data_IF_666148422349
#
_entry.id   IF_666148422349
#
_cell.length_a   1.000
_cell.length_b   1.000
_cell.length_c   1.000
_cell.angle_alpha   90.00
_cell.angle_beta   90.00
_cell.angle_gamma   90.00
#
_symmetry.space_group_name_H-M   'P 1'
#
loop_
_entity.id
_entity.type
_entity.pdbx_description
1 polymer ?
#
# COMPACT_ATOMS: atom_id res chain seq x y z
N UNK A 1 8.85 -12.02 -17.74
CA UNK A 1 7.49 -12.00 -17.07
C UNK A 1 7.03 -10.73 -17.17
N UNK A 2 5.72 -10.61 -17.69
CA UNK A 2 5.02 -9.05 -18.18
C UNK A 2 4.02 -8.86 -17.02
N UNK A 3 3.90 -7.54 -16.85
CA UNK A 3 3.66 -7.07 -15.63
C UNK A 3 2.68 -5.46 -15.74
N UNK A 4 1.54 -5.42 -14.84
CA UNK A 4 0.92 -4.25 -15.04
C UNK A 4 1.16 -3.62 -13.85
N UNK A 5 1.55 -2.33 -14.06
CA UNK A 5 1.40 -1.43 -12.83
C UNK A 5 0.32 -1.03 -11.58
N UNK A 6 0.72 -0.97 -10.71
CA UNK A 6 -0.48 -0.86 -9.15
C UNK A 6 -0.46 0.53 -8.95
N UNK A 7 -1.94 1.41 -8.94
CA UNK A 7 -1.56 2.35 -8.61
C UNK A 7 -0.65 3.94 -9.32
N UNK A 8 -1.00 4.68 -8.89
CA UNK A 8 0.11 6.17 -9.35
C UNK A 8 1.33 5.68 -9.08
N UNK A 9 1.97 5.92 -10.35
CA UNK A 9 3.37 5.30 -9.49
C UNK A 9 4.61 6.30 -11.12
N UNK A 10 5.59 6.69 -10.48
CA UNK A 10 6.88 7.49 -10.97
C UNK A 10 7.56 5.93 -11.76
N UNK A 11 6.90 5.42 -12.94
CA UNK A 11 7.52 4.55 -13.51
C UNK A 11 8.95 4.54 -13.51
N UNK A 12 9.82 5.00 -13.47
CA UNK A 12 11.58 5.44 -14.32
C UNK A 12 11.66 4.87 -12.60
N UNK A 13 11.20 5.26 -11.28
CA UNK A 13 11.55 4.62 -9.83
C UNK A 13 11.70 3.15 -9.97
N UNK A 14 11.37 2.52 -10.76
CA UNK A 14 10.68 1.03 -10.36
C UNK A 14 11.96 0.34 -11.30
N UNK A 15 12.35 0.88 -12.49
CA UNK A 15 13.60 0.24 -13.28
C UNK A 15 15.05 0.12 -12.82
N UNK A 16 15.49 -0.74 -13.12
CA UNK A 16 17.07 -0.63 -12.21
C UNK A 16 17.24 -1.01 -11.00
N UNK A 17 16.41 -1.34 -10.33
CA UNK A 17 16.48 -1.85 -8.83
C UNK A 17 16.15 -3.30 -8.50
N UNK A 18 16.55 -3.47 -7.39
CA UNK A 18 16.05 -5.45 -7.22
C UNK A 18 14.88 -5.56 -6.72
N UNK A 19 14.47 -5.89 -7.13
CA UNK A 19 12.91 -6.68 -6.90
C UNK A 19 12.84 -7.98 -6.40
N UNK A 20 11.44 -7.98 -5.96
CA UNK A 20 10.93 -9.58 -4.92
C UNK A 20 9.87 -9.78 -5.84
N UNK A 21 9.60 -11.38 -5.72
CA UNK A 21 8.00 -11.96 -6.19
C UNK A 21 7.71 -12.15 -5.00
N UNK A 22 6.21 -11.85 -4.45
CA UNK A 22 5.27 -12.42 -3.69
C UNK A 22 4.02 -12.06 -4.11
N UNK A 23 3.47 -13.14 -3.62
CA UNK A 23 1.70 -13.44 -3.79
C UNK A 23 1.54 -14.93 -3.37
N UNK A 24 0.77 -15.62 -4.14
CA UNK A 24 -0.20 -16.40 -3.91
C UNK A 24 -0.55 -17.11 -5.42
N UNK A 25 -0.47 -18.40 -5.41
CA UNK A 25 -0.78 -18.94 -6.57
C UNK A 25 -1.94 -20.45 -5.98
N UNK A 26 -2.91 -20.32 -6.74
CA UNK A 26 -3.85 -21.37 -6.51
C UNK A 26 -3.74 -22.82 -7.53
N UNK A 27 -2.90 -23.90 -7.36
CA UNK A 27 -3.27 -24.94 -8.19
C UNK A 27 -4.42 -25.60 -8.02
N UNK A 28 -4.38 -26.59 -9.09
CA UNK A 28 -5.44 -27.75 -9.02
C UNK A 28 -4.67 -28.91 -8.86
N UNK A 29 -5.54 -29.44 -7.67
CA UNK A 29 -5.23 -30.99 -7.55
C UNK A 29 -6.18 -31.92 -7.11
N UNK A 30 -6.18 -33.42 -7.48
CA UNK A 30 -6.98 -34.32 -7.36
C UNK A 30 -7.93 -34.41 -5.97
N UNK A 31 -7.80 -33.17 -4.94
CA UNK A 31 -8.38 -32.92 -3.81
C UNK A 31 -9.23 -31.75 -4.06
N UNK A 32 -8.96 -30.99 -4.90
CA UNK A 32 -9.63 -29.75 -5.09
C UNK A 32 -8.73 -28.47 -5.39
N UNK A 33 -8.56 -27.35 -4.91
CA UNK A 33 -8.20 -26.09 -4.81
C UNK A 33 -6.75 -25.78 -3.45
N UNK A 34 -5.75 -26.32 -4.18
CA UNK A 34 -4.67 -25.83 -2.85
C UNK A 34 -3.66 -24.44 -3.30
N UNK A 35 -3.27 -23.13 -2.31
CA UNK A 35 -2.79 -21.93 -2.17
C UNK A 35 -1.43 -22.45 -1.63
N UNK A 36 -0.32 -21.90 -2.70
CA UNK A 36 0.93 -21.50 -2.73
C UNK A 36 1.39 -20.29 -2.57
N UNK A 37 1.95 -20.24 -0.85
CA UNK A 37 2.76 -18.77 -1.18
C UNK A 37 4.23 -18.73 -1.65
N UNK A 38 3.76 -17.64 -2.59
CA UNK A 38 5.48 -17.54 -3.64
C UNK A 38 6.25 -16.71 -2.65
N UNK A 39 7.23 -16.45 -2.36
CA UNK A 39 8.32 -15.53 -1.43
C UNK A 39 9.76 -15.39 -1.97
N UNK A 40 10.13 -14.93 -3.36
CA UNK A 40 11.23 -15.25 -3.95
C UNK A 40 12.29 -13.71 -4.01
N UNK A 41 13.48 -13.18 -3.61
CA UNK A 41 14.15 -12.43 -3.42
C UNK A 41 13.51 -11.70 -1.92
N UNK A 42 13.01 -12.18 -0.75
CA UNK A 42 13.12 -11.74 0.56
C UNK A 42 14.18 -12.24 1.79
N UNK A 43 14.66 -13.50 1.26
CA UNK A 43 15.53 -14.16 2.04
C UNK A 43 17.34 -13.91 1.59
N UNK A 44 17.64 -13.84 2.47
CA UNK A 44 19.72 -13.87 2.11
C UNK A 44 19.86 -15.13 1.42
N UNK A 45 20.36 -14.93 0.16
CA UNK A 45 20.55 -15.93 -1.03
C UNK A 45 19.85 -15.86 -2.16
N UNK A 46 18.72 -15.52 -1.69
CA UNK A 46 17.58 -15.33 -2.68
C UNK A 46 18.03 -14.82 -4.12
N UNK A 47 17.47 -15.07 -5.10
CA UNK A 47 17.90 -14.16 -6.45
C UNK A 47 16.83 -13.15 -6.32
N UNK A 48 16.98 -11.99 -7.24
CA UNK A 48 16.50 -11.21 -7.21
C UNK A 48 15.75 -10.64 -8.69
N UNK A 49 15.20 -9.82 -8.91
CA UNK A 49 14.16 -9.80 -10.52
C UNK A 49 14.64 -8.11 -10.43
N UNK A 50 14.77 -7.70 -11.71
CA UNK A 50 14.77 -6.45 -12.59
C UNK A 50 14.17 -6.21 -13.66
N UNK A 51 13.03 -4.93 -13.79
CA UNK A 51 13.20 -3.95 -14.85
C UNK A 51 14.36 -3.68 -15.34
N UNK A 52 14.59 -4.01 -16.43
CA UNK A 52 15.76 -3.22 -17.54
C UNK A 52 15.00 -1.69 -17.60
N UNK A 53 16.44 -0.97 -17.74
CA UNK A 53 16.24 0.27 -18.60
C UNK A 53 17.34 0.71 -19.51
N UNK A 54 17.40 1.02 -20.62
CA UNK A 54 18.37 1.73 -21.62
C UNK A 54 19.42 2.49 -21.34
N UNK A 55 20.69 1.85 -21.17
CA UNK A 55 21.67 2.70 -21.53
C UNK A 55 21.66 3.95 -22.03
N UNK A 56 22.38 4.97 -21.26
CA UNK A 56 22.63 5.96 -21.62
C UNK A 56 22.64 6.33 -23.63
N UNK A 57 23.64 5.54 -23.85
CA UNK A 57 24.13 5.51 -25.50
C UNK A 57 22.78 5.30 -26.51
N UNK A 58 21.60 4.67 -26.18
CA UNK A 58 20.81 3.94 -26.87
C UNK A 58 19.62 4.54 -26.30
N UNK A 59 19.59 5.40 -25.02
CA UNK A 59 18.10 6.31 -24.39
C UNK A 59 17.84 7.82 -25.04
N UNK A 60 18.54 8.19 -25.88
CA UNK A 60 18.19 9.35 -27.02
C UNK A 60 16.62 10.17 -27.31
N UNK A 61 15.73 9.09 -27.99
CA UNK A 61 14.44 9.30 -27.80
C UNK A 61 13.54 9.28 -26.99
N UNK A 62 13.85 8.12 -25.82
CA UNK A 62 13.82 8.20 -24.26
C UNK A 62 13.95 9.45 -23.29
N UNK A 63 15.05 10.11 -23.41
CA UNK A 63 15.44 11.17 -22.59
C UNK A 63 14.79 12.37 -23.43
N UNK A 64 14.35 12.29 -24.84
CA UNK A 64 13.56 13.66 -24.99
C UNK A 64 12.07 13.83 -24.55
N UNK A 65 11.70 12.38 -23.93
CA UNK A 65 9.77 12.02 -23.70
C UNK A 65 10.09 13.10 -22.70
N UNK A 66 8.73 13.31 -21.76
CA UNK A 66 8.07 13.70 -20.95
C UNK A 66 8.71 12.59 -19.37
N UNK A 67 8.67 12.96 -18.33
CA UNK A 67 9.09 11.92 -17.83
C UNK A 67 7.98 10.64 -17.31
N UNK A 68 6.96 11.09 -17.26
CA UNK A 68 5.49 10.45 -17.74
C UNK A 68 5.58 9.02 -18.51
N UNK A 69 6.26 9.51 -19.58
CA UNK A 69 6.49 8.72 -20.98
C UNK A 69 7.52 7.93 -21.51
N UNK A 70 8.69 8.46 -20.58
CA UNK A 70 10.12 7.82 -20.44
C UNK A 70 10.29 6.52 -20.40
N UNK A 71 9.62 5.85 -19.47
CA UNK A 71 9.21 4.41 -19.31
C UNK A 71 7.86 4.17 -19.83
N UNK A 72 7.26 3.26 -20.71
CA UNK A 72 6.36 3.09 -21.32
C UNK A 72 6.06 1.62 -20.47
N UNK A 73 4.80 1.57 -20.02
CA UNK A 73 4.29 0.63 -19.21
C UNK A 73 4.45 -0.94 -19.58
N UNK A 74 3.81 -1.38 -20.96
CA UNK A 74 3.64 -2.67 -21.91
C UNK A 74 5.54 -2.95 -21.63
N UNK A 75 6.85 -2.04 -21.57
CA UNK A 75 8.55 -2.11 -21.09
C UNK A 75 8.70 -2.68 -20.11
N UNK A 76 7.83 -2.55 -18.70
CA UNK A 76 7.97 -2.76 -17.44
C UNK A 76 7.66 -4.42 -17.47
N UNK A 77 8.16 -5.04 -18.00
CA UNK A 77 8.51 -6.91 -18.13
C UNK A 77 9.89 -7.34 -17.05
N UNK A 78 9.20 -8.08 -16.39
CA UNK A 78 10.56 -8.55 -15.15
C UNK A 78 11.41 -9.48 -15.94
N UNK A 79 12.76 -8.86 -16.10
CA UNK A 79 13.66 -10.16 -16.20
C UNK A 79 13.97 -11.49 -14.84
N UNK A 80 13.34 -12.79 -15.69
CA UNK A 80 13.57 -13.45 -14.74
C UNK A 80 14.89 -14.66 -14.97
N UNK A 81 15.34 -14.88 -16.13
CA UNK A 81 16.52 -15.40 -16.07
C UNK A 81 16.87 -15.22 -17.86
N UNK A 82 17.60 -16.20 -18.01
CA UNK A 82 18.78 -16.49 -19.50
C UNK A 82 18.69 -17.62 -19.43
N UNK A 83 19.56 -18.75 -18.46
CA UNK A 83 19.57 -19.53 -18.94
C UNK A 83 19.18 -20.68 -19.76
N UNK A 84 19.06 -21.12 -20.87
CA UNK A 84 17.87 -21.71 -20.95
C UNK A 84 17.79 -23.30 -20.73
N UNK A 85 17.30 -24.39 -20.61
CA UNK A 85 16.61 -25.69 -19.80
C UNK A 85 17.64 -26.33 -20.78
N UNK A 86 18.14 -27.69 -20.43
CA UNK A 86 18.65 -28.62 -20.79
C UNK A 86 18.07 -29.87 -20.78
N UNK A 87 16.60 -29.47 -20.51
CA UNK A 87 15.43 -30.64 -20.75
C UNK A 87 16.27 -31.35 -22.43
N UNK A 88 15.62 -32.43 -22.91
CA UNK A 88 15.37 -33.14 -23.66
C UNK A 88 13.41 -32.74 -24.62
N UNK A 89 13.04 -31.81 -23.67
CA UNK A 89 11.98 -31.18 -24.39
C UNK A 89 12.13 -30.45 -25.55
N UNK A 90 11.29 -30.34 -26.63
CA UNK A 90 11.47 -30.09 -27.63
C UNK A 90 10.27 -28.30 -27.54
N UNK A 91 11.08 -27.48 -27.46
CA UNK A 91 10.36 -25.95 -27.71
C UNK A 91 11.19 -25.06 -27.89
N UNK A 92 11.03 -24.29 -28.70
CA UNK A 92 11.27 -22.82 -28.76
C UNK A 92 11.74 -22.06 -27.73
N UNK A 93 11.23 -22.30 -26.59
CA UNK A 93 10.82 -21.04 -25.21
C UNK A 93 12.00 -22.07 -24.19
N UNK A 94 13.24 -22.27 -24.36
CA UNK A 94 13.78 -23.40 -23.84
C UNK A 94 14.11 -22.25 -22.20
N UNK A 95 14.22 -20.88 -22.27
CA UNK A 95 14.40 -20.09 -21.11
C UNK A 95 13.46 -19.98 -20.60
N UNK A 96 11.65 -19.98 -20.89
CA UNK A 96 10.55 -20.39 -20.39
C UNK A 96 10.62 -21.66 -19.42
N UNK A 97 11.24 -22.61 -20.45
CA UNK A 97 10.96 -23.86 -19.37
C UNK A 97 12.16 -23.84 -18.31
N UNK A 98 13.22 -23.86 -18.46
CA UNK A 98 13.78 -23.67 -17.21
C UNK A 98 12.84 -23.08 -16.35
N UNK A 99 12.25 -21.94 -16.50
CA UNK A 99 11.92 -21.40 -15.22
C UNK A 99 10.77 -21.65 -14.28
N UNK A 100 10.04 -22.59 -15.89
CA UNK A 100 8.80 -23.33 -14.95
C UNK A 100 9.10 -24.34 -14.55
N UNK A 101 10.13 -24.82 -15.14
CA UNK A 101 11.29 -26.51 -14.39
C UNK A 101 11.11 -25.63 -12.78
N UNK A 102 11.85 -24.68 -12.54
CA UNK A 102 12.12 -24.45 -11.28
C UNK A 102 11.30 -24.01 -10.27
N UNK A 103 9.75 -23.23 -11.14
CA UNK A 103 9.05 -23.16 -10.20
C UNK A 103 8.38 -24.40 -9.68
N UNK A 104 7.92 -25.36 -10.74
CA UNK A 104 7.29 -26.60 -10.77
C UNK A 104 8.08 -27.23 -9.35
N UNK A 105 9.77 -27.03 -9.40
CA UNK A 105 10.53 -28.14 -8.52
C UNK A 105 10.10 -27.44 -6.86
N UNK A 106 10.28 -26.11 -7.10
CA UNK A 106 10.18 -25.22 -5.78
C UNK A 106 8.61 -24.79 -5.02
N UNK A 107 7.53 -25.09 -5.70
CA UNK A 107 6.67 -24.34 -5.47
C UNK A 107 5.15 -25.49 -6.39
N UNK A 108 5.42 -26.66 -6.93
CA UNK A 108 4.51 -27.43 -7.16
C UNK A 108 3.68 -26.33 -8.23
N UNK A 109 3.85 -25.21 -8.74
CA UNK A 109 3.60 -24.64 -10.02
C UNK A 109 4.10 -24.77 -11.26
N UNK A 110 2.20 -25.21 -12.22
CA UNK A 110 2.73 -25.45 -13.45
C UNK A 110 2.39 -23.82 -14.15
N UNK A 111 2.84 -23.85 -15.59
CA UNK A 111 2.15 -22.94 -16.50
C UNK A 111 0.34 -22.15 -16.37
N UNK A 112 0.15 -22.95 -16.48
CA UNK A 112 -1.65 -23.14 -16.26
C UNK A 112 -2.25 -22.69 -14.84
N UNK A 113 -1.27 -22.70 -13.46
CA UNK A 113 -1.79 -21.99 -12.44
C UNK A 113 -1.49 -20.67 -12.33
N UNK A 114 -0.37 -19.86 -13.22
CA UNK A 114 -0.31 -18.65 -13.55
C UNK A 114 -1.90 -18.01 -13.92
N UNK A 115 -3.01 -18.67 -14.61
CA UNK A 115 -4.39 -18.13 -14.78
C UNK A 115 -5.30 -18.03 -13.32
N UNK A 116 -4.12 -18.46 -12.38
CA UNK A 116 -5.10 -18.16 -10.63
C UNK A 116 -3.52 -17.43 -9.93
N UNK A 117 -3.15 -16.98 -10.39
CA UNK A 117 -2.13 -16.11 -9.69
C UNK A 117 -2.22 -15.08 -9.35
N UNK A 118 -2.04 -14.47 -8.08
CA UNK A 118 -2.24 -13.19 -7.63
C UNK A 118 -0.66 -13.02 -7.35
N UNK A 119 0.19 -12.61 -8.04
CA UNK A 119 2.08 -11.72 -7.66
C UNK A 119 1.82 -10.81 -7.65
N UNK A 120 2.59 -9.90 -7.17
CA UNK A 120 3.30 -8.82 -7.30
C UNK A 120 4.87 -8.99 -7.21
N UNK A 121 5.18 -7.59 -8.01
CA UNK A 121 7.10 -7.79 -8.49
C UNK A 121 6.92 -6.10 -7.32
N UNK A 122 8.14 -6.01 -6.21
CA UNK A 122 7.59 -4.93 -5.80
C UNK A 122 9.85 -4.67 -5.14
N UNK A 123 9.98 -3.79 -4.50
CA UNK A 123 11.52 -3.44 -3.97
C UNK A 123 11.84 -4.41 -2.97
N UNK A 124 13.01 -4.88 -3.42
CA UNK A 124 13.69 -5.85 -2.17
C UNK A 124 14.48 -4.88 -1.59
N UNK A 125 14.21 -3.97 -0.82
CA UNK A 125 15.45 -2.99 -0.15
C UNK A 125 14.66 -3.65 1.25
N UNK A 126 16.09 -3.25 1.99
CA UNK A 126 15.77 -3.85 3.55
C UNK A 126 15.28 -2.95 3.99
N UNK A 127 14.56 -2.39 5.08
CA UNK A 127 14.58 -1.53 5.44
C UNK A 127 15.88 -0.79 6.62
N UNK A 128 16.17 0.43 6.49
CA UNK A 128 17.58 1.04 7.05
C UNK A 128 17.07 2.36 7.62
N UNK A 129 18.07 2.48 8.57
CA UNK A 129 18.13 3.64 9.58
C UNK A 129 18.86 4.70 7.94
N UNK A 130 18.08 6.18 8.30
CA UNK A 130 18.86 6.67 7.65
C UNK A 130 18.61 8.31 8.05
N UNK A 131 20.29 8.51 7.37
CA UNK A 131 21.10 10.63 8.58
C UNK A 131 22.25 9.85 9.49
N UNK A 132 23.01 10.54 9.40
CA UNK A 132 24.11 10.44 10.16
C UNK A 132 23.59 10.22 11.54
N UNK A 133 22.56 10.96 11.93
CA UNK A 133 21.93 10.70 13.53
C UNK A 133 20.86 9.29 13.37
N UNK A 134 20.54 9.10 12.36
CA UNK A 134 19.72 7.32 12.31
C UNK A 134 17.90 8.02 12.38
N UNK A 135 17.70 9.43 12.23
CA UNK A 135 16.64 9.64 12.74
C UNK A 135 15.26 9.46 11.36
N UNK A 136 15.81 8.83 10.40
CA UNK A 136 14.85 8.60 9.62
C UNK A 136 14.58 6.67 9.51
N UNK A 137 14.03 6.26 9.25
CA UNK A 137 13.61 5.06 8.13
C UNK A 137 13.59 4.97 6.89
N UNK A 138 14.11 4.39 6.11
CA UNK A 138 13.79 4.11 4.61
C UNK A 138 13.51 2.88 4.71
N UNK A 139 12.39 2.80 4.10
CA UNK A 139 12.01 1.28 3.91
C UNK A 139 10.74 1.78 2.64
N UNK A 140 10.48 0.25 2.16
CA UNK A 140 9.46 0.29 1.13
C UNK A 140 8.20 -0.34 1.85
N UNK A 141 7.14 0.82 1.12
CA UNK A 141 5.37 0.27 2.12
C UNK A 141 5.25 0.71 3.27
N UNK A 142 6.09 2.09 3.05
CA UNK A 142 5.65 3.09 4.62
C UNK A 142 4.26 3.17 4.55
N UNK A 143 3.52 3.59 3.37
CA UNK A 143 2.30 3.82 2.63
C UNK A 143 2.02 2.69 2.47
N UNK A 144 0.61 2.17 3.46
CA UNK A 144 0.69 2.39 4.94
C UNK A 144 0.91 2.17 5.88
N UNK A 145 1.82 1.12 5.92
CA UNK A 145 2.17 0.34 7.16
C UNK A 145 2.54 1.23 8.14
N UNK A 146 2.94 2.47 8.10
CA UNK A 146 3.52 3.19 9.46
C UNK A 146 2.05 3.89 10.29
N UNK A 147 1.09 3.61 9.89
CA UNK A 147 -0.37 3.58 10.37
C UNK A 147 -0.35 2.45 10.75
N UNK A 148 -1.13 1.44 10.02
CA UNK A 148 -1.37 0.36 10.03
C UNK A 148 -0.53 -0.49 11.28
N UNK A 149 0.22 -0.14 11.28
CA UNK A 149 1.41 -1.25 12.43
C UNK A 149 0.75 -0.40 13.76
N UNK A 150 0.89 0.86 14.15
CA UNK A 150 0.29 1.38 15.63
C UNK A 150 -0.92 1.22 15.92
N UNK A 151 -2.02 0.99 14.67
CA UNK A 151 -3.33 1.16 14.69
C UNK A 151 -3.50 0.05 15.29
N UNK A 152 -3.29 -1.48 14.45
CA UNK A 152 -3.51 -2.49 15.48
C UNK A 152 -2.38 -2.71 16.51
N UNK A 153 -1.39 -2.96 17.02
CA UNK A 153 -0.79 -2.45 17.89
C UNK A 153 -1.91 -1.88 19.67
N UNK A 154 -2.60 -0.61 18.33
CA UNK A 154 -3.01 -0.17 20.11
C UNK A 154 -3.91 -0.25 20.53
N UNK A 155 -4.90 -1.79 19.42
CA UNK A 155 -5.76 -2.43 19.75
C UNK A 155 -5.60 -3.48 21.02
N UNK A 156 -4.04 -4.08 20.41
CA UNK A 156 -3.56 -5.54 21.07
C UNK A 156 -3.02 -4.62 22.26
N UNK A 157 -2.65 -3.64 22.87
CA UNK A 157 -2.28 -3.06 23.68
C UNK A 157 -3.51 -3.09 25.12
N UNK A 158 -4.11 -2.70 24.56
CA UNK A 158 -5.90 -2.92 25.90
C UNK A 158 -5.18 -3.32 26.80
N UNK A 159 -5.62 -2.84 27.87
CA UNK A 159 -5.45 -3.72 29.03
C UNK A 159 -6.58 -4.19 30.22
N UNK A 160 -7.75 -3.60 29.82
CA UNK A 160 -8.95 -3.96 30.19
C UNK A 160 -9.86 -3.63 28.74
N UNK A 161 -10.94 -4.42 29.10
CA UNK A 161 -11.78 -4.17 28.45
C UNK A 161 -12.67 -2.96 28.25
N UNK A 162 -12.75 -2.06 26.82
CA UNK A 162 -13.21 -0.60 26.54
C UNK A 162 -14.51 -0.54 27.24
N UNK A 163 -14.63 0.46 27.37
CA UNK A 163 -16.19 0.91 27.83
C UNK A 163 -17.49 0.96 26.48
N UNK A 164 -16.57 0.82 25.00
CA UNK A 164 -17.26 0.65 23.68
C UNK A 164 -16.55 -0.40 23.20
N UNK A 165 -17.13 -1.01 22.21
CA UNK A 165 -16.53 -1.63 21.15
C UNK A 165 -15.09 -1.09 20.83
N UNK A 166 -13.74 -1.24 20.48
CA UNK A 166 -12.93 -1.14 19.84
C UNK A 166 -12.69 -2.34 18.72
N UNK A 167 -12.22 -1.29 17.18
CA UNK A 167 -12.30 -1.94 16.42
C UNK A 167 -10.97 -1.18 15.57
N UNK A 168 -10.39 -2.00 14.95
CA UNK A 168 -9.10 -1.95 14.15
C UNK A 168 -9.49 -2.43 12.81
N UNK A 169 -9.98 -1.76 11.40
CA UNK A 169 -9.85 -2.42 9.77
C UNK A 169 -8.68 -1.82 9.41
N UNK A 170 -8.11 -3.01 8.94
CA UNK A 170 -6.66 -3.09 8.19
C UNK A 170 -7.55 -3.55 6.42
N UNK A 171 -7.41 -2.90 5.31
CA UNK A 171 -7.82 -2.95 4.35
C UNK A 171 -7.07 -2.78 3.12
N UNK A 172 -7.30 -3.16 2.01
CA UNK A 172 -6.50 -3.22 0.76
C UNK A 172 -7.23 -2.72 -0.20
N UNK A 173 -6.55 -1.80 -1.62
CA UNK A 173 -7.27 -1.60 -2.34
C UNK A 173 -7.13 -0.31 -2.72
N UNK A 174 -6.92 0.43 -1.55
CA UNK A 174 -6.87 1.68 -1.67
C UNK A 174 -6.31 2.86 -2.98
N UNK A 175 -4.72 2.29 -3.16
CA UNK A 175 -4.31 2.98 -4.22
C UNK A 175 -4.87 3.01 -5.49
N UNK A 176 -6.12 2.70 -5.80
CA UNK A 176 -7.07 1.86 -6.91
C UNK A 176 -8.13 2.01 -6.24
N UNK A 177 -8.68 3.20 -5.49
CA UNK A 177 -9.74 3.85 -5.37
C UNK A 177 -10.43 2.69 -4.51
N UNK A 178 -10.26 2.22 -3.57
CA UNK A 178 -10.56 1.19 -2.51
C UNK A 178 -11.47 -0.09 -2.98
N UNK A 179 -11.93 -0.56 -4.62
CA UNK A 179 -12.31 -0.79 -5.13
C UNK A 179 -12.13 -2.39 -5.11
N UNK A 180 -12.76 -3.34 -4.85
CA UNK A 180 -13.08 -4.58 -4.51
C UNK A 180 -13.37 -5.39 -3.79
N UNK A 181 -13.37 -6.88 -2.90
CA UNK A 181 -13.85 -7.14 -1.93
C UNK A 181 -12.83 -7.30 -0.88
N UNK A 182 -11.59 -6.79 -1.11
CA UNK A 182 -10.90 -6.47 0.45
C UNK A 182 -10.83 -4.85 0.31
N UNK A 183 -11.30 -4.38 -0.28
CA UNK A 183 -11.07 -2.76 -0.24
C UNK A 183 -12.34 -1.98 0.43
N UNK A 184 -12.37 -0.91 1.03
CA UNK A 184 -13.23 -0.66 2.51
C UNK A 184 -14.37 0.16 0.97
N UNK A 185 -14.96 -0.23 0.33
CA UNK A 185 -15.83 -0.08 -0.78
C UNK A 185 -16.99 -1.29 -0.65
N UNK A 186 -15.93 -2.48 0.00
CA UNK A 186 -17.14 -3.60 -0.02
C UNK A 186 -17.82 -3.92 1.37
N UNK A 187 -18.96 -4.19 1.13
CA UNK A 187 -19.86 -5.13 2.26
C UNK A 187 -19.61 -5.49 3.28
N UNK A 188 -18.33 -5.52 3.36
CA UNK A 188 -17.24 -7.17 4.79
C UNK A 188 -17.79 -5.31 5.86
N UNK A 189 -17.37 -4.84 5.91
CA UNK A 189 -17.54 -3.88 7.15
C UNK A 189 -18.94 -3.49 7.82
N UNK A 190 -19.90 -3.83 6.79
CA UNK A 190 -21.56 -3.53 7.36
C UNK A 190 -21.90 -4.99 7.66
N UNK A 191 -21.55 -6.36 7.02
CA UNK A 191 -22.05 -7.34 7.36
C UNK A 191 -21.51 -7.75 8.53
N UNK A 192 -20.09 -7.68 9.13
CA UNK A 192 -19.62 -7.75 10.51
C UNK A 192 -20.11 -6.72 11.75
N UNK A 193 -20.40 -5.67 10.88
CA UNK A 193 -21.15 -4.57 12.23
C UNK A 193 -22.00 -5.26 12.52
N UNK A 194 -23.41 -5.73 11.43
CA UNK A 194 -24.19 -6.04 11.28
C UNK A 194 -24.80 -7.41 12.34
N UNK A 195 -23.52 -8.45 12.20
CA UNK A 195 -23.56 -9.69 12.58
C UNK A 195 -23.19 -9.27 13.86
N UNK A 196 -22.17 -8.30 15.10
CA UNK A 196 -21.76 -7.85 16.08
C UNK A 196 -23.28 -7.39 16.84
N UNK A 197 -23.90 -6.57 15.67
CA UNK A 197 -24.87 -5.51 16.48
C UNK A 197 -25.99 -6.82 16.98
N UNK A 198 -26.50 -7.99 15.50
CA UNK A 198 -27.31 -8.83 15.98
C UNK A 198 -27.07 -9.62 17.47
N UNK A 199 -25.67 -10.15 17.96
CA UNK A 199 -25.13 -10.69 18.79
C UNK A 199 -25.51 -9.74 20.01
N UNK A 200 -25.31 -8.84 20.09
CA UNK A 200 -25.44 -7.62 21.25
C UNK A 200 -26.98 -7.38 21.90
N UNK A 201 -27.81 -8.16 20.47
CA UNK A 201 -29.00 -7.03 20.74
C UNK A 201 -29.39 -5.61 20.54
N UNK A 202 -28.57 -4.52 19.91
CA UNK A 202 -28.49 -3.61 19.60
C UNK A 202 -29.05 -3.08 17.89
N UNK A 203 -29.23 -2.32 17.78
CA UNK A 203 -29.94 -1.92 16.04
C UNK A 203 -28.61 -1.09 15.68
N UNK A 204 -28.08 -1.31 14.44
CA UNK A 204 -26.97 -1.06 13.61
C UNK A 204 -26.68 0.40 13.35
N UNK A 205 -28.32 1.07 12.87
CA UNK A 205 -28.56 2.14 13.12
C UNK A 205 -27.79 3.27 13.93
N UNK A 206 -28.32 3.02 15.65
CA UNK A 206 -27.77 2.72 16.52
C UNK A 206 -26.42 2.93 16.72
N UNK A 207 -25.90 1.97 16.57
CA UNK A 207 -24.45 1.57 16.75
C UNK A 207 -23.43 2.86 15.69
N UNK A 208 -24.05 2.68 14.25
CA UNK A 208 -23.19 3.36 13.76
C UNK A 208 -23.47 5.25 14.24
N UNK A 209 -24.99 5.46 14.19
CA UNK A 209 -24.64 6.89 14.55
C UNK A 209 -23.99 7.55 15.98
N UNK A 210 -23.41 6.21 16.79
CA UNK A 210 -22.49 6.21 18.62
C UNK A 210 -21.07 6.07 17.91
N UNK A 211 -20.51 5.37 16.40
CA UNK A 211 -19.22 5.21 16.23
C UNK A 211 -18.50 6.28 15.76
N UNK A 212 -17.32 6.30 16.32
CA UNK A 212 -16.41 7.86 15.45
C UNK A 212 -15.11 6.19 15.04
N UNK A 213 -14.93 6.91 13.95
CA UNK A 213 -13.84 6.34 13.17
C UNK A 213 -12.13 7.37 13.18
N UNK A 214 -11.21 6.92 12.84
CA UNK A 214 -10.27 7.45 12.80
C UNK A 214 -9.23 6.81 11.45
N UNK A 215 -9.13 7.53 10.90
CA UNK A 215 -8.78 7.06 9.41
C UNK A 215 -6.94 7.44 9.52
N UNK A 216 -6.47 6.37 9.60
CA UNK A 216 -4.72 6.60 9.80
C UNK A 216 -4.19 6.32 8.53
N UNK A 217 -3.69 7.00 7.61
CA UNK A 217 -2.98 7.36 6.67
C UNK A 217 -1.39 8.47 6.60
N UNK A 218 -0.41 8.00 5.53
CA UNK A 218 0.70 9.22 5.35
C UNK A 218 0.12 10.47 5.33
N UNK A 219 0.85 11.08 5.77
CA UNK A 219 1.33 12.84 4.68
C UNK A 219 2.34 12.87 4.50
N UNK A 220 2.27 14.04 3.93
CA UNK A 220 4.09 14.85 2.87
C UNK A 220 4.11 15.62 4.48
N UNK A 221 5.72 15.06 4.55
CA UNK A 221 6.26 16.39 5.15
C UNK A 221 6.74 17.42 4.49
N UNK A 222 7.65 18.10 4.59
CA UNK A 222 8.06 19.67 4.21
C UNK A 222 9.34 19.11 4.20
N UNK A 223 9.73 19.01 3.01
CA UNK A 223 10.45 18.87 2.27
C UNK A 223 11.13 20.63 1.44
N UNK A 224 12.06 20.60 2.19
CA UNK A 224 13.25 21.79 1.58
C UNK A 224 13.72 21.74 0.30
N UNK A 225 13.94 21.02 -0.77
CA UNK A 225 14.52 20.63 -2.12
C UNK A 225 13.25 21.16 -2.37
N UNK A 226 12.06 21.08 -2.19
CA UNK A 226 10.87 21.01 -2.74
C UNK A 226 9.40 22.19 -2.28
N UNK A 227 10.44 23.09 -1.83
CA UNK A 227 9.42 24.23 -1.39
C UNK A 227 8.32 24.68 -1.71
N UNK A 228 8.07 24.70 -2.96
CA UNK A 228 7.32 25.00 -4.23
C UNK A 228 5.98 24.12 -4.39
N UNK A 229 5.91 23.49 -3.82
CA UNK A 229 4.91 22.19 -3.78
C UNK A 229 3.61 21.90 -2.30
N UNK A 230 4.80 22.88 -1.34
CA UNK A 230 4.16 23.24 -0.04
C UNK A 230 3.50 24.06 0.47
N UNK A 231 1.74 24.19 1.15
CA UNK A 231 2.15 25.46 2.21
C UNK A 231 2.58 25.30 3.35
N UNK A 232 3.72 25.41 3.44
CA UNK A 232 4.88 26.00 4.86
C UNK A 232 4.25 26.10 5.92
N UNK A 233 2.94 26.50 6.23
CA UNK A 233 2.28 26.91 7.27
C UNK A 233 0.79 25.89 8.16
N UNK A 234 1.11 24.88 6.99
CA UNK A 234 0.02 23.97 7.22
C UNK A 234 0.98 22.33 6.78
N UNK A 235 2.17 22.39 6.09
CA UNK A 235 2.90 21.40 6.15
C UNK A 235 3.09 20.59 7.42
N UNK A 236 3.41 19.07 7.47
CA UNK A 236 3.79 18.44 8.58
C UNK A 236 5.39 19.13 8.67
N UNK A 237 5.85 18.77 9.61
CA UNK A 237 7.49 18.28 9.60
C UNK A 237 7.76 17.24 10.41
N UNK A 238 8.85 16.41 10.12
CA UNK A 238 9.48 15.30 10.27
C UNK A 238 10.11 15.59 11.90
N UNK A 239 9.87 14.35 12.68
CA UNK A 239 9.78 14.33 13.69
C UNK A 239 9.31 15.46 14.85
N UNK A 240 8.18 16.18 14.54
CA UNK A 240 7.48 17.23 15.42
C UNK A 240 5.84 16.63 15.66
N UNK A 241 5.49 14.76 15.98
CA UNK A 241 4.94 14.65 16.22
C UNK A 241 3.77 13.88 15.30
N UNK A 242 2.68 13.35 15.49
CA UNK A 242 1.50 12.62 14.90
C UNK A 242 0.90 13.95 14.01
N UNK A 243 0.74 14.15 12.72
CA UNK A 243 -0.17 14.92 12.01
C UNK A 243 -1.56 14.42 12.43
N UNK A 244 -2.54 15.40 12.46
CA UNK A 244 -3.85 15.51 12.34
C UNK A 244 -4.32 16.63 11.31
N UNK A 245 -4.88 16.18 10.30
CA UNK A 245 -5.70 16.05 8.92
C UNK A 245 -7.40 16.00 9.43
N UNK A 246 -7.66 17.77 9.37
CA UNK A 246 -9.28 18.25 9.70
C UNK A 246 -9.51 17.45 7.98
N UNK A 247 -9.45 17.40 6.83
CA UNK A 247 -9.81 17.36 5.76
C UNK A 247 -8.79 16.83 4.93
N UNK A 248 -8.88 16.10 3.52
CA UNK A 248 -8.20 15.38 2.53
C UNK A 248 -8.86 16.18 1.41
N UNK A 249 -8.92 15.30 0.18
CA UNK A 249 -9.02 15.83 -1.05
C UNK A 249 -7.97 17.16 -1.71
N UNK A 250 -8.41 17.43 -3.13
CA UNK A 250 -7.88 18.31 -3.75
C UNK A 250 -8.59 19.28 -4.09
N UNK A 251 -8.00 20.74 -4.34
CA UNK A 251 -8.66 21.98 -4.79
C UNK A 251 -9.61 22.71 -3.89
N UNK A 252 -11.24 22.68 -4.27
CA UNK A 252 -12.14 22.96 -3.33
C UNK A 252 -12.60 21.59 -2.55
N UNK A 253 -11.41 20.94 -1.87
CA UNK A 253 -11.95 19.51 -1.27
C UNK A 253 -12.86 18.71 -1.81
N UNK A 254 -12.60 18.46 -3.38
CA UNK A 254 -13.43 17.61 -4.06
C UNK A 254 -12.71 16.20 -3.71
N UNK A 255 -13.07 15.29 -3.50
CA UNK A 255 -13.29 14.24 -3.13
C UNK A 255 -12.68 13.49 -1.58
N UNK A 256 -12.61 14.63 -1.03
CA UNK A 256 -12.59 14.51 0.40
C UNK A 256 -13.68 14.02 1.81
N UNK A 257 -13.04 13.98 2.60
CA UNK A 257 -13.52 14.04 4.09
C UNK A 257 -13.30 14.76 4.86
N UNK A 258 -14.29 15.44 5.78
CA UNK A 258 -13.94 16.98 6.39
C UNK A 258 -14.21 16.37 8.16
N UNK A 259 -13.17 16.25 9.04
CA UNK A 259 -13.57 16.29 10.66
C UNK A 259 -14.33 17.18 10.88
N UNK A 260 -15.40 16.77 11.76
CA UNK A 260 -16.03 18.08 12.20
C UNK A 260 -15.36 18.99 13.66
N UNK A 261 -15.36 19.84 13.56
CA UNK A 261 -14.96 20.95 15.07
C UNK A 261 -15.07 19.95 16.20
N UNK A 262 -15.79 19.35 16.25
CA UNK A 262 -16.48 18.38 17.49
C UNK A 262 -15.23 17.43 17.68
N UNK A 263 -15.23 16.91 16.58
CA UNK A 263 -14.50 15.27 16.90
C UNK A 263 -13.02 16.30 16.87
N UNK A 264 -12.78 17.12 15.88
CA UNK A 264 -11.21 17.70 16.06
C UNK A 264 -10.73 18.30 18.16
N UNK A 265 -12.19 19.16 18.50
CA UNK A 265 -11.78 19.24 19.94
C UNK A 265 -11.69 18.33 20.74
N UNK A 266 -12.43 17.07 20.78
CA UNK A 266 -11.75 15.59 21.21
C UNK A 266 -10.72 15.08 20.95
N UNK A 267 -9.89 15.46 20.27
CA UNK A 267 -8.73 14.64 19.62
C UNK A 267 -7.84 15.45 19.93
N UNK A 268 -7.46 16.96 19.67
CA UNK A 268 -7.23 18.25 20.86
C UNK A 268 -6.68 17.60 22.35
N UNK A 269 -8.27 17.93 23.27
CA UNK A 269 -8.51 17.44 24.22
C UNK A 269 -7.39 15.78 24.74
N UNK A 270 -7.25 14.51 24.29
CA UNK A 270 -6.69 13.34 24.13
C UNK A 270 -5.56 13.71 24.00
N UNK A 271 -5.10 14.12 22.93
CA UNK A 271 -3.29 14.26 23.18
C UNK A 271 -2.53 15.65 24.06
N UNK A 272 -3.46 16.12 25.08
CA UNK A 272 -3.33 17.32 25.99
C UNK A 272 -2.86 16.47 26.42
N UNK A 273 -4.34 15.53 27.30
CA UNK A 273 -4.36 14.86 27.99
C UNK A 273 -3.19 13.68 28.69
N UNK A 274 -2.65 13.41 27.43
CA UNK A 274 -1.59 12.18 27.23
C UNK A 274 -0.59 12.13 26.74
N UNK A 275 -0.36 13.92 26.75
CA UNK A 275 0.97 14.57 26.70
C UNK A 275 1.72 13.38 25.12
N UNK A 276 0.74 13.54 24.07
CA UNK A 276 0.94 13.06 22.61
C UNK A 276 1.27 14.42 22.06
N UNK A 277 2.48 14.42 21.44
CA UNK A 277 3.18 15.47 20.50
C UNK A 277 2.22 15.60 19.36
N UNK A 278 2.27 16.58 18.78
CA UNK A 278 0.87 16.21 17.70
C UNK A 278 1.36 17.86 16.89
N UNK A 279 1.11 17.70 15.80
CA UNK A 279 0.64 18.74 14.27
C UNK A 279 -0.31 18.88 13.66
N UNK A 280 -0.61 20.22 12.82
CA UNK A 280 -1.29 19.83 11.47
C UNK A 280 -0.78 19.46 10.67
N UNK A 281 -1.50 18.94 9.15
CA UNK A 281 -0.98 18.40 8.33
C UNK A 281 -1.66 18.97 7.22
N UNK A 282 -1.08 19.24 6.28
CA UNK A 282 -2.27 18.88 4.74
C UNK A 282 -1.02 18.92 3.72
N UNK A 283 -1.70 18.01 2.95
CA UNK A 283 -0.76 17.00 1.53
C UNK A 283 -1.02 18.79 0.38
N UNK A 284 0.15 18.88 0.08
CA UNK A 284 0.11 20.13 -0.86
C UNK A 284 0.32 21.54 -0.46
N UNK A 285 -0.10 22.40 -1.74
CA UNK A 285 -0.97 23.42 -1.63
C UNK A 285 -2.36 23.28 -2.38
N UNK A 286 -3.06 24.17 -1.83
CA UNK A 286 -4.68 24.36 -2.17
C UNK A 286 -4.93 23.42 -3.62
N UNK A 287 -4.67 24.56 -4.74
CA UNK A 287 -4.51 24.05 -6.30
C UNK A 287 -3.84 22.96 -6.53
N UNK A 288 -2.71 22.52 -5.65
CA UNK A 288 -1.56 21.59 -6.19
C UNK A 288 -1.50 20.36 -4.75
N UNK A 289 -1.98 19.23 -4.62
CA UNK A 289 -1.70 18.61 -3.91
C UNK A 289 -2.95 18.12 -3.51
N UNK A 290 -2.65 17.10 -2.37
CA UNK A 290 -4.04 16.28 -1.94
C UNK A 290 -4.60 15.20 -2.31
N UNK A 291 -5.57 14.54 -1.97
CA UNK A 291 -5.62 13.10 -2.39
C UNK A 291 -6.70 12.54 -1.21
N UNK A 292 -7.53 11.66 -1.54
CA UNK A 292 -8.80 11.14 -0.56
C UNK A 292 -7.96 10.05 0.46
N UNK A 293 -8.25 9.57 1.56
CA UNK A 293 -8.74 8.38 2.31
C UNK A 293 -9.22 7.46 2.23
N UNK A 294 -9.52 5.95 2.86
CA UNK A 294 -10.74 5.64 3.17
C UNK A 294 -11.89 6.06 4.24
N UNK A 295 -11.25 7.42 4.83
CA UNK A 295 -12.07 7.99 5.67
C UNK A 295 -13.24 8.57 5.11
N UNK A 296 -13.29 8.38 3.57
CA UNK A 296 -14.49 9.12 2.54
C UNK A 296 -15.61 7.99 2.65
N UNK A 297 -15.55 6.58 2.70
CA UNK A 297 -16.53 5.82 2.68
C UNK A 297 -16.72 5.38 4.07
N UNK A 298 -16.27 5.72 5.27
CA UNK A 298 -16.93 5.93 6.45
C UNK A 298 -17.38 6.81 6.44
N UNK A 299 -17.51 8.36 6.15
CA UNK A 299 -18.09 8.95 6.25
C UNK A 299 -19.68 8.93 5.35
N UNK A 300 -19.51 8.21 4.61
CA UNK A 300 -20.81 7.65 3.56
C UNK A 300 -22.03 6.77 4.28
N UNK A 301 -21.14 6.10 5.07
CA UNK A 301 -21.78 5.56 6.30
C UNK A 301 -21.99 6.41 7.58
N UNK A 302 -22.11 7.49 7.35
CA UNK A 302 -22.34 8.46 9.08
C UNK A 302 -21.38 8.34 10.19
N UNK A 303 -20.18 7.91 10.17
CA UNK A 303 -19.10 7.46 10.92
C UNK A 303 -17.90 8.59 10.75
#
# INVERSE_FOLDING_TARGET
>A
LNTHYYGGIKKYQWTTIPMELRGVVCHMTENGVESVDVRIGDKPGDPVFVLTDLVIHLATEQMGKSMMKGIEAENMNVLVGSEPSKSDIETSDKIKLWVMEFLNKEYGITEEDFLSAALTCVPAFKASDVGFDRSFIGAYGHDDRVCSYPAATALLDLKETPKKTSMVILVDKEEIGSDGVTGMQSHFFDTLVADLCRADGTLVEECIERSTCLSADVCNAFDPNYPNVSERRNDARVNCGVALVKYTGARGKSGSSDATAELMGKMRYQFHKNHVIWQTGQLGKVDQGGGGTVAMFMANRNI
#
